data_IF_101438540560
#
_entry.id   IF_101438540560
#
_cell.length_a   1.000
_cell.length_b   1.000
_cell.length_c   1.000
_cell.angle_alpha   90.00
_cell.angle_beta   90.00
_cell.angle_gamma   90.00
#
_symmetry.space_group_name_H-M   'P 1'
#
loop_
_entity.id
_entity.type
_entity.pdbx_description
1 polymer ?
#
# COMPACT_ATOMS: atom_id res chain seq x y z
N UNK A 1 -2.90 22.43 -25.32
CA UNK A 1 -2.29 21.35 -24.77
C UNK A 1 -1.97 21.12 -23.01
N UNK A 2 -2.13 22.26 -22.90
CA UNK A 2 -2.03 22.61 -21.01
C UNK A 2 -2.86 21.74 -20.39
N UNK A 3 -4.25 21.85 -20.86
CA UNK A 3 -5.64 20.77 -20.13
C UNK A 3 -5.44 18.87 -19.72
N UNK A 4 -4.30 18.40 -20.89
CA UNK A 4 -4.17 17.40 -20.17
C UNK A 4 -3.17 16.97 -18.79
N UNK A 5 -2.13 17.70 -18.78
CA UNK A 5 -1.28 17.65 -17.87
C UNK A 5 -1.98 17.63 -16.25
N UNK A 6 -2.82 18.74 -16.48
CA UNK A 6 -3.68 18.51 -15.03
C UNK A 6 -4.37 17.53 -14.57
N UNK A 7 -4.68 16.36 -15.87
CA UNK A 7 -5.77 15.33 -15.34
C UNK A 7 -4.38 14.50 -14.88
N UNK A 8 -2.79 14.22 -15.66
CA UNK A 8 -2.04 13.46 -15.03
C UNK A 8 -1.89 14.08 -13.67
N UNK A 9 -1.51 15.01 -13.58
CA UNK A 9 -1.12 15.70 -12.28
C UNK A 9 -2.53 15.01 -11.33
N UNK A 10 -3.38 15.11 -11.33
CA UNK A 10 -4.38 14.96 -10.61
C UNK A 10 -4.52 13.68 -10.49
N UNK A 11 -4.25 12.82 -10.97
CA UNK A 11 -4.19 11.34 -10.80
C UNK A 11 -3.25 11.03 -10.32
N UNK A 12 -1.99 11.43 -10.13
CA UNK A 12 -0.77 11.36 -9.01
C UNK A 12 -1.09 11.98 -7.68
N UNK A 13 -1.85 13.14 -7.82
CA UNK A 13 -2.53 13.78 -6.49
C UNK A 13 -3.12 12.57 -5.96
N UNK A 14 -4.16 12.33 -6.54
CA UNK A 14 -5.27 11.36 -5.78
C UNK A 14 -4.52 10.40 -5.29
N UNK A 15 -3.86 9.29 -6.20
CA UNK A 15 -3.11 8.26 -5.82
C UNK A 15 -2.18 8.67 -5.22
N UNK A 16 -1.30 9.67 -4.54
CA UNK A 16 -0.62 9.93 -3.15
C UNK A 16 -1.32 10.10 -1.93
N UNK A 17 -2.44 10.82 -2.02
CA UNK A 17 -3.52 10.72 -0.94
C UNK A 17 -4.58 10.10 -0.69
N UNK A 18 -4.88 9.05 -1.31
CA UNK A 18 -5.63 8.57 -0.89
C UNK A 18 -5.65 6.85 -1.28
N UNK A 19 -4.74 6.54 -2.21
CA UNK A 19 -4.34 5.20 -2.25
C UNK A 19 -3.02 4.67 -1.70
N UNK A 20 -2.52 5.56 -0.77
CA UNK A 20 -1.33 5.47 -0.21
C UNK A 20 0.30 4.75 -1.41
N UNK A 21 0.06 5.85 -2.67
CA UNK A 21 1.07 5.58 -3.28
C UNK A 21 2.49 6.18 -3.01
N UNK A 22 2.28 7.09 -1.99
CA UNK A 22 3.73 7.27 -1.20
C UNK A 22 4.22 7.02 -0.25
N UNK A 23 3.15 5.76 0.35
CA UNK A 23 3.55 5.26 1.84
C UNK A 23 3.90 3.47 1.79
N UNK A 24 4.62 3.82 0.23
CA UNK A 24 5.35 2.03 0.29
C UNK A 24 6.74 2.20 1.49
N UNK A 25 7.16 1.50 2.05
CA UNK A 25 8.39 1.36 2.85
C UNK A 25 9.49 -0.08 2.65
N UNK A 26 8.81 -0.61 1.29
CA UNK A 26 9.63 -1.72 0.25
C UNK A 26 10.97 -1.18 -0.05
N UNK A 27 12.04 -1.68 0.18
CA UNK A 27 12.99 -1.44 -0.70
C UNK A 27 13.60 -2.39 -1.96
N UNK A 28 12.67 -3.33 -2.41
CA UNK A 28 13.30 -3.85 -3.38
C UNK A 28 12.23 -3.58 -4.76
N UNK A 29 12.83 -3.82 -5.87
CA UNK A 29 12.35 -3.47 -7.30
C UNK A 29 11.37 -4.22 -7.29
N UNK A 30 11.21 -5.62 -7.33
CA UNK A 30 9.66 -6.21 -7.40
C UNK A 30 8.83 -6.16 -5.97
N UNK A 31 9.10 -5.66 -4.78
CA UNK A 31 8.02 -5.36 -3.79
C UNK A 31 7.05 -3.48 -4.19
N UNK A 32 8.78 -2.87 -4.26
CA UNK A 32 7.78 -1.63 -5.64
C UNK A 32 6.71 -1.34 -6.14
N UNK A 33 7.07 -2.84 -7.49
CA UNK A 33 5.93 -3.41 -8.31
C UNK A 33 4.71 -3.44 -8.01
N UNK A 34 4.79 -4.35 -6.98
CA UNK A 34 3.45 -4.98 -6.44
C UNK A 34 2.78 -3.49 -5.44
N UNK A 35 3.20 -3.39 -4.87
CA UNK A 35 2.84 -1.88 -4.21
C UNK A 35 2.03 -0.95 -5.35
N UNK A 36 2.89 -1.07 -6.16
CA UNK A 36 2.24 0.06 -7.21
C UNK A 36 1.16 -0.52 -8.62
N UNK A 37 1.23 -1.74 -8.41
CA UNK A 37 0.39 -2.74 -9.12
C UNK A 37 -1.42 -2.79 -8.01
N UNK A 38 -1.08 -2.72 -6.64
CA UNK A 38 -2.15 -2.43 -5.90
C UNK A 38 -2.93 -1.30 -5.92
N UNK A 39 -2.06 0.04 -5.57
CA UNK A 39 -1.92 1.43 -6.21
C UNK A 39 -3.00 1.58 -7.05
N UNK A 40 -2.96 1.11 -8.62
CA UNK A 40 -3.36 1.01 -9.68
C UNK A 40 -5.14 0.42 -9.01
N UNK A 41 -4.84 -0.63 -8.96
CA UNK A 41 -6.42 -1.64 -8.77
C UNK A 41 -7.05 -0.44 -7.69
N UNK A 42 -6.69 0.25 -7.31
CA UNK A 42 -7.46 0.94 -6.10
C UNK A 42 -7.70 2.46 -6.73
N UNK A 43 -7.02 3.14 -7.46
CA UNK A 43 -7.52 3.73 -8.55
C UNK A 43 -8.09 3.83 -9.70
N UNK A 44 -8.29 2.33 -10.14
CA UNK A 44 -9.52 2.21 -11.04
C UNK A 44 -10.77 2.00 -10.43
N UNK A 45 -10.72 1.18 -9.51
CA UNK A 45 -11.81 0.91 -8.56
C UNK A 45 -12.31 2.38 -8.05
N UNK A 46 -11.61 3.19 -8.18
CA UNK A 46 -11.99 4.74 -7.69
C UNK A 46 -12.61 5.36 -9.01
N UNK A 47 -11.99 5.25 -10.09
CA UNK A 47 -12.97 5.51 -11.17
C UNK A 47 -13.84 5.20 -11.66
N UNK A 48 -14.23 3.60 -11.42
CA UNK A 48 -15.03 2.76 -12.03
C UNK A 48 -16.23 3.32 -11.40
N UNK A 49 -16.59 3.80 -9.50
CA UNK A 49 -17.19 4.41 -9.18
C UNK A 49 -17.91 5.95 -9.38
N UNK A 50 -16.90 6.34 -9.67
CA UNK A 50 -17.37 7.96 -9.98
C UNK A 50 -18.09 8.06 -11.57
N UNK A 51 -17.22 6.89 -11.96
CA UNK A 51 -18.66 6.78 -13.53
C UNK A 51 -19.84 6.28 -13.18
N UNK A 52 -20.02 5.22 -12.12
CA UNK A 52 -20.97 4.82 -12.21
C UNK A 52 -21.89 5.94 -11.63
N UNK A 53 -22.10 6.63 -10.70
CA UNK A 53 -22.64 7.79 -9.95
C UNK A 53 -22.25 9.20 -10.38
N UNK A 54 -21.76 9.24 -12.04
CA UNK A 54 -21.86 10.38 -12.43
C UNK A 54 -22.90 11.26 -12.15
N UNK A 55 -24.14 10.17 -12.54
CA UNK A 55 -25.39 11.06 -12.83
C UNK A 55 -26.51 11.41 -11.56
N UNK A 56 -26.58 10.20 -10.75
CA UNK A 56 -26.67 10.40 -9.26
C UNK A 56 -25.85 11.65 -8.58
N UNK A 57 -24.28 11.62 -8.43
CA UNK A 57 -23.71 12.70 -7.42
C UNK A 57 -22.39 12.93 -8.60
N UNK A 58 -22.60 14.03 -9.15
CA UNK A 58 -21.80 14.41 -10.21
C UNK A 58 -20.63 14.75 -9.46
N UNK A 59 -20.36 15.48 -8.21
CA UNK A 59 -19.43 16.04 -7.60
C UNK A 59 -18.65 14.75 -6.58
N UNK A 60 -18.93 13.23 -6.83
CA UNK A 60 -17.98 12.25 -5.96
C UNK A 60 -17.23 12.22 -6.02
N UNK A 61 -15.96 12.39 -4.81
CA UNK A 61 -14.79 12.60 -4.98
C UNK A 61 -13.88 11.18 -4.99
N UNK A 62 -12.71 11.18 -4.99
CA UNK A 62 -11.78 9.93 -4.57
C UNK A 62 -11.46 10.29 -3.04
N UNK A 63 -11.82 11.48 -2.55
CA UNK A 63 -11.46 11.54 -0.78
C UNK A 63 -13.03 10.94 -0.63
N UNK A 64 -14.01 11.54 -0.88
CA UNK A 64 -15.90 10.71 -0.41
C UNK A 64 -15.73 9.38 -0.68
N UNK A 65 -15.20 8.38 -1.50
CA UNK A 65 -15.18 7.20 -1.66
C UNK A 65 -14.60 6.59 -0.66
N UNK A 66 -12.92 7.02 -0.77
CA UNK A 66 -12.00 6.26 0.77
C UNK A 66 -13.01 6.73 2.14
N UNK A 67 -13.47 7.62 2.52
CA UNK A 67 -14.14 8.20 3.16
C UNK A 67 -15.72 6.92 3.53
N UNK A 68 -16.41 6.50 2.63
CA UNK A 68 -17.30 5.60 2.58
C UNK A 68 -16.15 4.48 3.03
N UNK A 69 -15.35 3.68 2.48
CA UNK A 69 -14.81 3.05 2.42
C UNK A 69 -14.38 2.63 3.73
N UNK A 70 -13.79 3.81 4.50
CA UNK A 70 -13.65 3.35 6.00
C UNK A 70 -14.55 3.46 6.94
N UNK A 71 -15.72 3.91 6.30
CA UNK A 71 -16.73 3.70 7.51
C UNK A 71 -17.54 2.93 7.44
N UNK A 72 -17.61 1.94 6.19
CA UNK A 72 -18.62 0.96 5.76
C UNK A 72 -17.95 -0.66 5.66
N UNK A 73 -16.29 -0.31 5.20
CA UNK A 73 -15.66 -1.49 5.87
C UNK A 73 -15.37 -2.15 6.75
N UNK A 74 -15.70 -3.74 7.42
CA UNK A 74 -15.72 -3.93 8.60
C UNK A 74 -14.45 -3.87 9.29
N UNK A 75 -14.24 -3.21 10.16
CA UNK A 75 -13.09 -3.41 10.69
C UNK A 75 -12.70 -4.63 11.58
N UNK A 76 -11.51 -5.20 11.30
CA UNK A 76 -11.53 -6.38 11.68
C UNK A 76 -10.96 -6.35 13.33
N UNK A 77 -10.36 -5.02 14.06
CA UNK A 77 -9.61 -5.12 15.21
C UNK A 77 -10.90 -4.72 16.50
N UNK A 78 -12.28 -4.95 16.09
CA UNK A 78 -13.52 -4.51 16.80
C UNK A 78 -13.40 -5.44 18.37
N UNK A 79 -12.91 -6.65 18.63
CA UNK A 79 -12.19 -7.77 19.87
C UNK A 79 -11.19 -7.33 19.96
N UNK A 80 -10.71 -8.00 21.90
CA UNK A 80 -9.88 -7.95 22.30
C UNK A 80 -8.88 -9.06 21.57
N UNK A 81 -9.70 -10.29 21.79
CA UNK A 81 -8.93 -11.65 21.32
C UNK A 81 -8.48 -11.05 20.20
N UNK A 82 -8.50 -10.74 18.71
CA UNK A 82 -8.27 -10.21 17.87
C UNK A 82 -7.62 -9.51 17.71
N UNK A 83 -7.45 -8.14 18.59
CA UNK A 83 -6.34 -7.21 18.19
C UNK A 83 -5.04 -8.51 19.11
N UNK A 84 -4.98 -8.85 19.77
CA UNK A 84 -4.08 -9.76 20.63
C UNK A 84 -3.25 -10.61 19.08
N UNK A 85 -4.37 -11.39 18.56
CA UNK A 85 -3.96 -12.43 17.97
C UNK A 85 -3.19 -11.66 16.41
N UNK A 86 -3.68 -10.45 16.14
CA UNK A 86 -2.88 -9.49 15.30
C UNK A 86 -1.60 -9.35 15.26
N UNK A 87 -1.69 -8.72 17.10
CA UNK A 87 -0.36 -8.65 17.74
C UNK A 87 0.43 -9.80 17.18
N UNK A 88 0.05 -10.92 17.78
CA UNK A 88 1.05 -11.99 17.89
C UNK A 88 1.60 -12.37 15.97
N UNK A 89 0.40 -12.47 15.14
CA UNK A 89 0.73 -12.77 13.42
C UNK A 89 1.76 -11.79 13.34
N UNK A 90 1.83 -10.63 13.74
CA UNK A 90 2.64 -9.23 13.48
C UNK A 90 4.12 -9.51 14.00
N UNK A 91 4.00 -9.90 15.47
CA UNK A 91 5.50 -10.48 15.90
C UNK A 91 6.28 -11.67 15.31
N UNK A 92 5.47 -12.84 14.99
CA UNK A 92 5.75 -14.10 14.46
C UNK A 92 6.40 -13.51 12.73
N UNK A 93 5.86 -12.52 11.78
CA UNK A 93 6.05 -11.90 10.66
C UNK A 93 7.70 -11.16 11.41
N UNK A 94 7.67 -10.74 11.96
CA UNK A 94 8.89 -9.74 12.36
C UNK A 94 10.32 -10.84 12.57
N UNK A 95 9.46 -11.39 13.41
CA UNK A 95 10.41 -12.81 13.85
C UNK A 95 11.59 -13.47 12.47
N UNK A 96 10.48 -14.07 11.82
CA UNK A 96 10.62 -14.62 10.72
C UNK A 96 11.28 -13.84 9.46
N UNK A 97 11.33 -12.67 9.33
CA UNK A 97 11.92 -11.86 8.81
C UNK A 97 13.73 -11.50 9.71
N UNK A 98 13.54 -11.49 11.08
CA UNK A 98 14.89 -11.40 11.52
C UNK A 98 15.77 -12.50 11.30
N UNK A 99 15.18 -14.09 11.16
CA UNK A 99 15.72 -14.99 11.15
C UNK A 99 16.27 -15.17 9.62
N UNK A 100 15.68 -14.71 9.00
CA UNK A 100 15.67 -14.43 7.56
C UNK A 100 16.94 -14.03 6.98
N UNK A 101 17.06 -12.64 7.62
CA UNK A 101 18.56 -12.04 7.31
C UNK A 101 19.59 -12.41 8.25
N UNK A 102 19.17 -13.18 9.23
CA UNK A 102 20.67 -13.79 9.85
C UNK A 102 21.16 -14.80 8.63
N UNK A 103 20.11 -15.87 8.55
CA UNK A 103 20.42 -16.55 7.82
C UNK A 103 21.37 -16.53 6.34
N UNK A 104 21.04 -15.73 5.80
CA UNK A 104 21.19 -15.00 5.19
C UNK A 104 22.71 -14.33 5.13
N UNK A 105 23.40 -13.73 5.99
CA UNK A 105 24.71 -12.99 6.73
C UNK A 105 25.55 -14.31 6.67
N UNK A 106 25.03 -15.44 7.56
CA UNK A 106 26.08 -16.79 7.73
C UNK A 106 26.36 -17.25 6.88
N UNK A 107 25.61 -17.09 5.43
CA UNK A 107 25.76 -17.58 4.12
C UNK A 107 26.39 -17.10 3.25
N UNK A 108 26.87 -15.66 3.41
CA UNK A 108 27.98 -15.37 3.00
C UNK A 108 29.68 -15.12 3.85
N UNK A 109 30.64 -16.00 2.63
CA UNK A 109 32.07 -16.36 3.07
C UNK A 109 32.53 -14.98 4.06
N UNK A 110 32.99 -15.37 4.97
CA UNK A 110 33.89 -14.09 5.59
C UNK A 110 35.26 -13.39 4.94
N UNK A 111 34.73 -12.26 4.68
CA UNK A 111 35.65 -11.41 3.75
C UNK A 111 37.03 -11.13 3.98
N UNK A 112 37.26 -11.50 5.19
CA UNK A 112 38.43 -10.81 5.99
C UNK A 112 39.79 -11.25 5.62
N UNK A 113 40.14 -12.15 4.46
CA UNK A 113 41.08 -12.46 3.48
C UNK A 113 41.38 -11.51 2.59
N UNK A 114 40.96 -10.34 2.03
CA UNK A 114 41.48 -10.03 1.45
C UNK A 114 41.86 -8.30 1.48
N UNK A 115 42.90 -8.30 1.83
CA UNK A 115 43.81 -7.23 2.24
C UNK A 115 45.60 -7.64 2.45
N UNK A 116 45.72 -7.93 0.97
CA UNK A 116 47.26 -7.61 0.92
C UNK A 116 47.55 -7.09 -0.44
#
# INVERSE_FOLDING_TARGET
MQAQRYWVERTFQDGKSQCGMGEYQARGWFAWHHHMTLVMMAQLFMLEERLLHKESVSLLSTSDITTLLQHYLPRRDVNEDEVLRQLELRHRKRQASIDSAYRKQDKLPNNSQLLI
#
